data_IF_709297777418
#
_entry.id   IF_709297777418
#
_cell.length_a   1.000
_cell.length_b   1.000
_cell.length_c   1.000
_cell.angle_alpha   90.00
_cell.angle_beta   90.00
_cell.angle_gamma   90.00
#
_symmetry.space_group_name_H-M   'P 1'
#
loop_
_entity.id
_entity.type
_entity.pdbx_description
1 polymer ?
#
# COMPACT_ATOMS: atom_id res chain seq x y z
N UNK A 1 23.40 -16.77 -26.89
CA UNK A 1 22.27 -17.02 -25.96
C UNK A 1 22.10 -16.00 -24.74
N UNK A 2 21.80 -14.98 -25.07
CA UNK A 2 22.19 -14.29 -24.47
C UNK A 2 20.85 -13.66 -23.12
N UNK A 3 21.37 -14.83 -21.98
CA UNK A 3 20.67 -14.36 -21.05
C UNK A 3 21.37 -12.64 -20.06
N UNK A 4 20.53 -11.78 -20.85
CA UNK A 4 20.67 -10.33 -20.08
C UNK A 4 19.62 -9.81 -19.96
N UNK A 5 19.34 -9.15 -18.28
CA UNK A 5 18.10 -9.56 -17.41
C UNK A 5 18.50 -10.42 -16.23
N UNK A 6 19.20 -10.72 -15.52
CA UNK A 6 18.41 -11.21 -14.10
C UNK A 6 19.13 -10.70 -12.98
N UNK A 7 20.19 -9.83 -12.98
CA UNK A 7 21.50 -9.23 -12.19
C UNK A 7 21.02 -7.54 -11.59
N UNK A 8 19.75 -7.37 -11.53
CA UNK A 8 19.39 -5.76 -11.31
C UNK A 8 18.65 -5.47 -9.74
N UNK A 9 18.47 -6.59 -8.61
CA UNK A 9 17.92 -6.12 -7.85
C UNK A 9 19.33 -6.83 -6.88
N UNK A 10 20.12 -5.88 -6.12
CA UNK A 10 20.77 -6.71 -4.82
C UNK A 10 19.96 -7.21 -3.52
N UNK A 11 18.51 -6.43 -3.41
CA UNK A 11 17.60 -6.72 -2.18
C UNK A 11 16.39 -7.33 -2.77
N UNK A 12 15.59 -8.21 -2.56
CA UNK A 12 14.17 -8.71 -2.48
C UNK A 12 13.33 -7.92 -1.29
N UNK A 13 12.98 -6.81 -1.29
CA UNK A 13 12.35 -5.88 -0.28
C UNK A 13 10.78 -5.99 -0.70
N UNK A 14 9.68 -6.73 -0.05
CA UNK A 14 8.48 -6.85 -0.47
C UNK A 14 8.09 -5.77 0.85
N UNK A 15 7.15 -4.49 0.19
CA UNK A 15 6.83 -3.15 0.74
C UNK A 15 5.17 -3.55 1.13
N UNK A 16 4.63 -4.04 2.11
CA UNK A 16 3.28 -4.34 2.31
C UNK A 16 2.73 -3.30 3.98
N UNK A 17 0.83 -3.70 3.52
CA UNK A 17 0.40 -2.50 4.56
C UNK A 17 0.02 -3.56 5.70
N UNK A 18 -0.01 -3.35 6.76
CA UNK A 18 -0.07 -4.13 8.03
C UNK A 18 -1.57 -3.87 8.60
N UNK A 19 -2.48 -2.64 8.33
CA UNK A 19 -3.81 -2.64 8.62
C UNK A 19 -4.19 -2.64 7.06
N UNK A 20 -5.13 -4.05 7.31
CA UNK A 20 -5.79 -4.28 6.14
C UNK A 20 -6.76 -3.60 5.93
N UNK A 21 -7.29 -2.43 6.41
CA UNK A 21 -8.52 -1.90 6.25
C UNK A 21 -8.11 -0.51 5.18
N UNK A 22 -7.13 0.20 6.21
CA UNK A 22 -6.29 1.23 5.09
C UNK A 22 -6.01 0.45 3.80
N UNK A 23 -5.42 -0.82 3.53
CA UNK A 23 -4.80 -1.06 2.47
C UNK A 23 -6.14 -1.69 1.48
N UNK A 24 -7.58 -2.34 2.31
CA UNK A 24 -8.84 -2.52 1.54
C UNK A 24 -9.29 -1.24 0.82
N UNK A 25 -9.20 0.23 1.43
CA UNK A 25 -9.47 1.28 1.45
C UNK A 25 -8.69 1.60 0.09
N UNK A 26 -7.46 1.62 -0.14
CA UNK A 26 -6.58 2.15 -1.01
C UNK A 26 -6.95 1.45 -2.49
N UNK A 27 -7.26 0.15 -2.24
CA UNK A 27 -7.68 -0.49 -3.39
C UNK A 27 -9.38 -0.47 -4.18
N UNK A 28 -9.68 0.16 -3.29
CA UNK A 28 -11.69 0.22 -3.50
C UNK A 28 -11.30 1.68 -4.30
N UNK A 29 -10.91 2.68 -3.44
CA UNK A 29 -10.90 3.96 -4.15
C UNK A 29 -9.64 3.97 -5.42
N UNK A 30 -8.35 3.00 -5.55
CA UNK A 30 -7.45 3.04 -6.91
C UNK A 30 -8.30 2.69 -8.21
N UNK A 31 -9.54 1.50 -7.81
CA UNK A 31 -10.32 1.01 -8.50
C UNK A 31 -11.09 1.76 -9.10
N UNK A 32 -12.24 2.34 -7.97
CA UNK A 32 -13.66 3.32 -8.59
C UNK A 32 -13.04 4.33 -9.15
N UNK A 33 -11.65 4.74 -8.32
CA UNK A 33 -11.30 6.44 -9.20
C UNK A 33 -10.62 6.07 -10.48
N UNK A 34 -10.15 4.68 -11.08
CA UNK A 34 -9.21 3.99 -12.08
C UNK A 34 -7.77 5.08 -11.51
N UNK A 35 -7.23 5.08 -10.85
CA UNK A 35 -6.41 6.00 -10.40
C UNK A 35 -5.44 4.92 -9.51
N UNK A 36 -4.16 4.37 -10.45
CA UNK A 36 -3.01 3.56 -9.25
C UNK A 36 -1.94 4.71 -9.51
N UNK A 37 -1.84 5.62 -9.58
CA UNK A 37 -0.51 6.84 -9.75
C UNK A 37 -1.39 8.24 -9.39
N UNK A 38 -0.73 8.74 -8.31
CA UNK A 38 -1.30 9.80 -7.47
C UNK A 38 -1.61 11.02 -9.08
N UNK A 39 -2.32 11.23 -9.37
CA UNK A 39 -2.64 12.47 -10.70
C UNK A 39 -3.40 13.31 -9.71
N UNK A 40 -2.80 13.46 -8.92
CA UNK A 40 -3.78 15.05 -8.56
C UNK A 40 -5.45 15.35 -8.08
N UNK A 41 -5.81 14.25 -8.42
CA UNK A 41 -7.78 14.08 -8.72
C UNK A 41 -8.26 13.60 -7.24
N UNK A 42 -7.86 13.65 -5.90
CA UNK A 42 -8.65 13.24 -4.92
C UNK A 42 -9.02 13.90 -4.53
N UNK A 43 -9.48 15.23 -5.32
CA UNK A 43 -10.29 16.06 -4.34
C UNK A 43 -12.23 16.27 -4.31
N UNK A 44 -12.77 14.82 -5.10
CA UNK A 44 -13.67 14.43 -4.96
C UNK A 44 -13.70 13.24 -4.43
N UNK A 45 -14.87 13.49 -3.18
CA UNK A 45 -15.39 12.48 -2.05
C UNK A 45 -15.88 11.12 -3.03
N UNK A 46 -15.97 10.34 -2.27
CA UNK A 46 -16.51 9.07 -3.30
C UNK A 46 -17.63 8.04 -1.87
N UNK A 47 -18.28 7.40 -2.68
CA UNK A 47 -18.78 6.51 -1.39
C UNK A 47 -18.41 4.97 -2.00
N UNK A 48 -18.18 4.25 -1.12
CA UNK A 48 -17.61 3.03 -1.60
C UNK A 48 -18.62 1.58 -0.97
N UNK A 49 -19.28 0.90 -2.29
CA UNK A 49 -20.65 0.33 -1.79
C UNK A 49 -20.24 -0.99 -1.42
N UNK A 50 -20.71 -1.24 -0.12
CA UNK A 50 -20.50 -2.54 1.09
C UNK A 50 -19.98 -3.80 0.03
N UNK A 51 -20.94 -4.19 -0.45
CA UNK A 51 -20.24 -5.44 -1.46
C UNK A 51 -19.24 -5.41 -2.18
N UNK A 52 -18.74 -4.56 -2.82
CA UNK A 52 -18.05 -3.79 -3.41
C UNK A 52 -16.38 -4.12 -2.60
N UNK A 53 -16.64 -3.68 -1.26
CA UNK A 53 -15.46 -3.68 -0.08
C UNK A 53 -15.56 -4.98 0.32
N UNK A 54 -16.37 -5.72 0.94
CA UNK A 54 -16.24 -7.00 1.24
C UNK A 54 -15.73 -7.87 0.23
N UNK A 55 -15.47 -7.80 -1.27
CA UNK A 55 -14.78 -8.45 -2.47
C UNK A 55 -13.76 -7.81 -2.54
N UNK A 56 -13.22 -6.68 -2.24
CA UNK A 56 -11.82 -6.16 -2.05
C UNK A 56 -11.02 -7.01 -0.77
N UNK A 57 -11.72 -6.37 0.19
CA UNK A 57 -11.19 -6.77 1.51
C UNK A 57 -10.34 -8.70 1.43
N UNK A 58 -11.36 -9.03 0.93
CA UNK A 58 -10.88 -10.63 0.26
C UNK A 58 -9.80 -11.27 -0.55
N UNK A 59 -9.78 -10.42 -1.64
CA UNK A 59 -8.75 -9.83 -2.53
C UNK A 59 -7.59 -9.40 -1.91
N UNK A 60 -7.64 -8.41 -0.97
CA UNK A 60 -6.40 -7.64 -0.14
C UNK A 60 -5.53 -8.95 0.52
N UNK A 61 -6.22 -9.97 1.36
CA UNK A 61 -5.95 -10.83 2.16
C UNK A 61 -5.14 -11.91 1.42
N UNK A 62 -5.35 -12.34 0.62
CA UNK A 62 -5.43 -13.21 -0.69
C UNK A 62 -4.10 -12.75 -1.35
N UNK A 63 -3.98 -11.86 -1.69
CA UNK A 63 -2.82 -10.91 -2.35
C UNK A 63 -1.80 -10.68 -1.52
N UNK A 64 -2.34 -10.55 0.14
CA UNK A 64 -1.25 -10.39 1.15
C UNK A 64 -0.44 -11.55 1.23
N UNK A 65 -1.21 -12.37 1.66
CA UNK A 65 -0.61 -13.75 1.24
C UNK A 65 0.20 -14.48 0.41
N UNK A 66 -0.96 -14.53 -0.55
CA UNK A 66 0.11 -14.90 -1.63
C UNK A 66 1.23 -14.14 -2.10
N UNK A 67 1.53 -12.36 -1.90
CA UNK A 67 2.67 -12.30 -2.06
C UNK A 67 3.79 -12.59 -0.69
N UNK A 68 3.60 -12.71 0.33
CA UNK A 68 4.39 -13.33 1.57
C UNK A 68 4.96 -14.73 0.89
N UNK A 69 4.08 -15.66 0.81
CA UNK A 69 4.62 -17.19 0.79
C UNK A 69 4.89 -17.15 -0.97
N UNK A 70 5.20 -16.37 -2.23
CA UNK A 70 5.19 -16.48 -3.46
C UNK A 70 6.56 -15.99 -3.75
N UNK A 71 7.04 -14.78 -3.03
CA UNK A 71 7.85 -13.54 -3.36
C UNK A 71 9.00 -14.79 -2.48
N UNK A 72 10.13 -14.92 -2.69
CA UNK A 72 11.16 -15.23 -2.30
C UNK A 72 11.92 -13.96 -1.69
N UNK A 73 11.62 -13.19 -0.87
CA UNK A 73 11.74 -11.41 -0.45
C UNK A 73 13.11 -12.09 0.75
N UNK A 74 13.94 -11.11 0.60
CA UNK A 74 14.89 -11.33 1.45
C UNK A 74 13.99 -10.61 2.61
N UNK A 75 12.94 -9.71 2.98
CA UNK A 75 13.26 -9.10 4.08
C UNK A 75 11.24 -8.51 3.25
N UNK A 76 10.55 -8.60 5.12
CA UNK A 76 9.35 -7.90 4.30
C UNK A 76 9.15 -6.94 5.45
N UNK A 77 8.80 -5.63 4.54
CA UNK A 77 8.88 -4.18 5.72
C UNK A 77 7.21 -4.21 5.24
N UNK A 78 6.42 -3.11 6.78
CA UNK A 78 5.49 -2.82 6.76
C UNK A 78 6.00 -1.24 6.52
N UNK A 79 4.96 -0.53 5.58
CA UNK A 79 4.81 0.90 5.56
C UNK A 79 4.95 1.29 6.26
N UNK A 80 4.11 1.18 7.66
CA UNK A 80 3.89 1.62 9.00
C UNK A 80 4.72 1.95 9.60
N UNK A 81 6.35 0.86 9.58
CA UNK A 81 7.63 0.65 10.14
C UNK A 81 8.45 2.09 9.51
N UNK A 82 8.29 2.30 7.50
CA UNK A 82 9.03 3.24 7.08
C UNK A 82 9.18 4.77 8.31
N UNK A 83 10.22 5.25 7.98
CA UNK A 83 10.27 6.70 8.48
C UNK A 83 9.58 7.62 7.03
N UNK A 84 9.23 8.85 7.92
CA UNK A 84 8.41 9.81 6.79
C UNK A 84 9.72 10.58 5.82
N UNK A 85 11.01 11.07 6.45
CA UNK A 85 12.09 11.19 5.37
C UNK A 85 12.61 10.71 4.68
N UNK A 86 13.06 10.67 3.20
CA UNK A 86 13.70 9.86 2.07
C UNK A 86 15.22 9.45 2.67
N UNK A 87 15.85 10.72 3.29
CA UNK A 87 16.92 10.22 3.58
C UNK A 87 17.13 8.78 4.65
N UNK A 88 16.30 9.30 5.97
CA UNK A 88 15.92 7.64 7.07
C UNK A 88 15.77 6.52 6.28
N UNK A 89 14.91 6.65 4.89
CA UNK A 89 14.54 5.41 4.17
C UNK A 89 15.55 4.76 4.13
N UNK A 90 16.10 6.00 3.10
CA UNK A 90 17.85 5.64 2.35
C UNK A 90 19.04 4.66 3.20
N UNK A 91 18.92 5.12 4.71
CA UNK A 91 20.00 4.45 5.29
C UNK A 91 19.15 3.33 6.13
N UNK A 92 17.73 3.15 6.14
CA UNK A 92 16.98 2.03 6.33
C UNK A 92 17.29 0.74 5.25
N UNK A 93 17.38 1.06 4.18
CA UNK A 93 17.63 0.14 2.94
C UNK A 93 19.18 -0.12 2.93
N UNK A 94 20.04 0.66 2.90
CA UNK A 94 21.80 0.51 2.59
C UNK A 94 22.19 0.65 3.41
N UNK A 95 22.10 1.24 5.23
CA UNK A 95 23.16 1.32 5.64
C UNK A 95 24.31 2.42 5.92
N UNK A 96 23.77 3.02 5.16
CA UNK A 96 24.49 4.18 4.23
C UNK A 96 23.61 5.68 4.14
N UNK A 97 24.37 6.62 4.49
CA UNK A 97 24.31 8.03 4.24
C UNK A 97 24.04 8.20 2.77
N UNK A 98 22.88 8.70 1.98
CA UNK A 98 22.75 9.36 0.78
C UNK A 98 23.95 10.08 0.39
N UNK A 99 24.76 10.21 -0.56
CA UNK A 99 25.79 10.83 -0.94
C UNK A 99 24.94 12.48 -1.25
N UNK A 100 23.91 12.50 -1.68
CA UNK A 100 23.04 13.63 -1.60
C UNK A 100 21.37 13.68 -1.10
N UNK A 101 21.47 14.59 -0.28
CA UNK A 101 19.90 14.64 0.44
C UNK A 101 18.98 14.57 -0.63
N UNK A 102 17.97 13.91 -0.19
CA UNK A 102 17.12 13.10 -1.28
C UNK A 102 15.90 13.91 -1.18
N UNK A 103 15.29 14.72 -2.21
CA UNK A 103 13.90 15.42 -2.26
C UNK A 103 13.07 14.71 -2.89
N UNK A 104 12.07 14.57 -1.78
CA UNK A 104 10.68 13.53 -2.52
C UNK A 104 9.38 14.58 -2.53
N UNK A 105 9.86 15.08 -4.21
CA UNK A 105 8.69 15.73 -4.42
C UNK A 105 7.26 15.36 -4.66
N UNK A 106 7.08 14.09 -4.59
CA UNK A 106 5.59 13.03 -4.75
C UNK A 106 4.75 13.52 -2.96
N UNK A 107 3.87 14.01 -3.20
CA UNK A 107 2.91 14.44 -2.12
C UNK A 107 2.48 13.01 -1.66
N UNK A 108 2.19 13.02 0.05
CA UNK A 108 1.54 11.97 0.63
C UNK A 108 0.23 11.87 0.08
N UNK A 109 -0.44 10.33 -0.19
CA UNK A 109 -2.05 10.59 -0.65
C UNK A 109 -2.99 10.75 0.60
N UNK A 110 -3.97 12.05 -0.23
CA UNK A 110 -4.52 12.57 1.30
C UNK A 110 -5.47 11.50 2.32
N UNK A 111 -5.39 11.97 3.33
CA UNK A 111 -6.24 11.43 4.29
C UNK A 111 -7.65 10.65 3.65
N UNK A 112 -7.27 9.09 4.02
CA UNK A 112 -9.02 8.48 3.58
C UNK A 112 -10.39 9.19 3.95
N UNK A 113 -10.37 9.18 5.05
CA UNK A 113 -11.12 10.02 5.96
C UNK A 113 -11.78 10.89 4.70
N UNK A 114 -10.98 11.86 4.47
CA UNK A 114 -11.44 13.36 3.34
C UNK A 114 -11.98 12.54 2.29
N UNK A 115 -11.78 11.50 1.53
CA UNK A 115 -11.86 10.92 0.26
C UNK A 115 -12.79 10.12 0.24
N UNK A 116 -13.22 9.40 1.16
CA UNK A 116 -14.36 8.12 1.62
C UNK A 116 -15.98 8.52 2.65
N UNK A 117 -16.64 8.96 1.79
CA UNK A 117 -17.86 9.55 2.44
C UNK A 117 -18.49 8.82 3.51
N UNK A 118 -18.28 7.59 3.32
CA UNK A 118 -18.62 6.57 4.01
C UNK A 118 -17.78 5.71 5.15
N UNK A 119 -16.83 5.79 5.84
CA UNK A 119 -15.65 5.83 6.37
C UNK A 119 -15.93 5.08 7.12
N UNK A 120 -17.13 5.48 7.98
CA UNK A 120 -16.98 4.77 9.23
C UNK A 120 -18.02 3.64 9.24
N UNK A 121 -19.17 3.53 8.68
CA UNK A 121 -20.06 2.21 8.03
C UNK A 121 -18.95 0.92 7.68
N UNK A 122 -18.16 1.27 6.95
CA UNK A 122 -16.77 0.88 6.32
C UNK A 122 -15.99 -0.11 7.14
N UNK A 123 -15.58 1.22 8.45
CA UNK A 123 -14.35 0.58 9.53
C UNK A 123 -15.97 -0.50 10.51
N UNK A 124 -16.57 -0.36 10.72
CA UNK A 124 -17.98 -1.24 11.14
C UNK A 124 -17.91 -2.35 10.57
N UNK A 125 -18.08 -2.55 9.38
CA UNK A 125 -18.39 -3.67 8.06
C UNK A 125 -16.78 -4.51 8.51
N UNK A 126 -15.65 -3.49 7.82
CA UNK A 126 -14.44 -4.39 8.37
C UNK A 126 -14.23 -5.06 9.63
N UNK A 127 -14.49 -4.47 10.52
CA UNK A 127 -14.63 -4.78 12.24
C UNK A 127 -15.74 -6.21 12.35
N UNK A 128 -16.75 -6.46 12.36
CA UNK A 128 -17.75 -7.46 11.58
C UNK A 128 -16.91 -8.41 10.57
N UNK A 129 -16.26 -8.58 9.43
CA UNK A 129 -16.04 -9.31 8.82
C UNK A 129 -14.44 -10.31 9.77
N UNK A 130 -13.97 -9.39 9.98
CA UNK A 130 -12.31 -9.57 10.63
C UNK A 130 -12.88 -10.60 11.61
N UNK A 131 -13.83 -10.25 13.03
CA UNK A 131 -14.52 -11.00 14.30
C UNK A 131 -15.05 -12.46 13.59
N UNK A 132 -15.72 -12.47 12.22
CA UNK A 132 -16.47 -13.59 11.64
C UNK A 132 -15.36 -14.68 10.94
N UNK A 133 -14.10 -14.48 11.16
CA UNK A 133 -13.05 -15.52 10.71
C UNK A 133 -12.61 -15.92 12.47
#
# INVERSE_FOLDING_TARGET
MDKVFYDMCDYNIVLTRKDLFEATLSLCIAKQKMQFINAQQDSIPIVIDKQFFEREYKGTIDNTNCIIDYVKADTVLYTEELPSDPNSIWHMFTGTEPIKSIDNPIKMSPDKQSVVTNYDELKELYNALRTSR
#
